data_IF_219191390027
#
_entry.id   IF_219191390027
#
_cell.length_a   1.000
_cell.length_b   1.000
_cell.length_c   1.000
_cell.angle_alpha   90.00
_cell.angle_beta   90.00
_cell.angle_gamma   90.00
#
_symmetry.space_group_name_H-M   'P 1'
#
loop_
_entity.id
_entity.type
_entity.pdbx_description
1 polymer ?
#
# COMPACT_ATOMS: atom_id res chain seq x y z
N UNK A 1 16.67 24.97 -6.50
CA UNK A 1 15.51 24.53 -7.47
C UNK A 1 15.56 23.50 -8.09
N UNK A 2 17.23 22.91 -7.93
CA UNK A 2 17.20 21.46 -8.58
C UNK A 2 16.38 20.49 -8.24
N UNK A 3 16.36 20.60 -6.38
CA UNK A 3 15.75 19.76 -5.46
C UNK A 3 14.29 19.38 -5.71
N UNK A 4 13.73 20.71 -6.16
CA UNK A 4 11.60 20.84 -6.17
C UNK A 4 11.78 20.55 -7.58
N UNK A 5 12.72 20.44 -8.68
CA UNK A 5 12.49 20.13 -10.10
C UNK A 5 11.99 18.15 -9.93
N UNK A 6 13.09 17.97 -9.32
CA UNK A 6 13.55 16.91 -8.99
C UNK A 6 12.54 15.79 -8.62
N UNK A 7 11.60 16.49 -7.02
CA UNK A 7 10.41 16.04 -6.02
C UNK A 7 9.85 16.08 -7.02
N UNK A 8 9.07 17.25 -8.22
CA UNK A 8 8.04 17.17 -8.78
C UNK A 8 7.70 16.10 -10.10
N UNK A 9 9.20 15.80 -10.57
CA UNK A 9 9.15 14.39 -11.68
C UNK A 9 9.17 13.53 -10.74
N UNK A 10 9.63 13.28 -9.77
CA UNK A 10 9.21 11.89 -9.12
C UNK A 10 7.66 11.78 -8.54
N UNK A 11 7.14 12.65 -8.22
CA UNK A 11 5.62 12.95 -7.62
C UNK A 11 5.08 12.60 -9.07
N UNK A 12 5.16 13.29 -10.19
CA UNK A 12 4.91 12.79 -11.64
C UNK A 12 4.27 11.24 -12.29
N UNK A 13 6.12 10.87 -11.73
CA UNK A 13 6.34 9.51 -11.82
C UNK A 13 5.26 8.41 -11.04
N UNK A 14 4.94 9.13 -9.53
CA UNK A 14 3.98 8.38 -8.63
C UNK A 14 2.56 8.02 -9.24
N UNK A 15 2.57 9.04 -9.79
CA UNK A 15 1.00 9.54 -9.97
C UNK A 15 0.70 8.47 -11.34
N UNK A 16 1.16 8.96 -12.45
CA UNK A 16 1.41 8.22 -13.50
C UNK A 16 1.09 6.49 -13.32
N UNK A 17 1.95 5.85 -12.27
CA UNK A 17 2.56 4.35 -12.26
C UNK A 17 1.19 4.18 -11.40
N UNK A 18 0.71 5.00 -10.97
CA UNK A 18 -0.51 4.86 -9.82
C UNK A 18 -1.82 4.74 -10.67
N UNK A 19 -1.98 5.47 -11.35
CA UNK A 19 -3.11 5.74 -12.54
C UNK A 19 -3.32 4.28 -12.83
N UNK A 20 -1.85 4.28 -13.95
CA UNK A 20 -1.72 3.06 -14.59
C UNK A 20 -2.09 1.33 -13.90
N UNK A 21 -1.83 1.93 -12.25
CA UNK A 21 -2.09 0.08 -11.62
C UNK A 21 -2.90 -0.22 -11.18
N UNK A 22 -4.33 0.69 -11.23
CA UNK A 22 -5.64 1.38 -10.29
C UNK A 22 -6.00 1.05 -11.73
N UNK A 23 -5.96 1.40 -12.88
CA UNK A 23 -6.44 1.03 -14.46
C UNK A 23 -6.66 -0.18 -14.77
N UNK A 24 -4.94 -1.10 -14.75
CA UNK A 24 -4.87 -1.82 -15.12
C UNK A 24 -5.57 -3.18 -14.22
N UNK A 25 -5.77 -2.63 -12.70
CA UNK A 25 -6.41 -3.52 -11.79
C UNK A 25 -7.98 -3.83 -12.02
N UNK A 26 -9.09 -2.23 -12.64
CA UNK A 26 -10.33 -2.20 -13.09
C UNK A 26 -10.27 -2.58 -14.61
N UNK A 27 -9.60 -3.09 -15.34
CA UNK A 27 -9.48 -3.66 -16.28
C UNK A 27 -9.19 -5.00 -16.92
N UNK A 28 -8.61 -5.91 -15.62
CA UNK A 28 -8.60 -7.70 -15.56
C UNK A 28 -10.00 -7.94 -15.49
N UNK A 29 -9.53 -9.15 -16.07
CA UNK A 29 -10.76 -9.93 -16.33
C UNK A 29 -11.23 -10.65 -14.98
N UNK A 30 -12.88 -11.12 -14.75
CA UNK A 30 -12.72 -11.79 -13.47
C UNK A 30 -12.35 -13.04 -12.90
N UNK A 31 -11.14 -13.04 -11.41
CA UNK A 31 -10.78 -13.77 -11.50
C UNK A 31 -11.15 -15.30 -11.02
N UNK A 32 -10.66 -16.06 -10.82
CA UNK A 32 -11.10 -17.20 -10.32
C UNK A 32 -11.35 -17.44 -8.65
N UNK A 33 -12.62 -17.41 -8.41
CA UNK A 33 -12.36 -16.73 -7.04
C UNK A 33 -12.86 -18.34 -5.92
N UNK A 34 -11.91 -18.24 -5.14
CA UNK A 34 -12.29 -19.29 -4.03
C UNK A 34 -12.79 -18.73 -2.95
N UNK A 35 -14.14 -19.23 -2.52
CA UNK A 35 -14.81 -18.92 -1.22
C UNK A 35 -14.17 -19.76 0.15
N UNK A 36 -13.16 -18.89 0.82
CA UNK A 36 -12.71 -19.25 1.53
C UNK A 36 -13.26 -18.45 2.80
N UNK A 37 -14.04 -19.46 3.66
CA UNK A 37 -14.52 -18.95 5.01
C UNK A 37 -13.67 -19.06 5.95
N UNK A 38 -13.59 -18.36 7.11
CA UNK A 38 -14.70 -17.57 7.12
C UNK A 38 -14.11 -16.11 6.96
N UNK A 39 -15.20 -15.34 5.87
CA UNK A 39 -15.37 -14.19 5.74
C UNK A 39 -15.69 -13.19 6.90
N UNK A 40 -14.81 -12.04 7.12
CA UNK A 40 -14.89 -11.47 7.97
C UNK A 40 -15.72 -10.53 8.10
N UNK A 41 -16.16 -9.82 6.82
CA UNK A 41 -17.44 -8.93 6.98
C UNK A 41 -18.90 -9.38 7.03
N UNK A 42 -18.88 -10.84 7.37
CA UNK A 42 -20.07 -11.54 7.63
C UNK A 42 -20.64 -10.70 8.53
N UNK A 43 -22.21 -11.17 8.79
CA UNK A 43 -23.03 -10.57 9.67
C UNK A 43 -22.44 -11.03 11.35
N UNK A 44 -22.35 -10.06 12.41
CA UNK A 44 -21.84 -10.66 13.74
C UNK A 44 -22.54 -12.09 14.15
N UNK A 45 -23.65 -12.63 14.24
CA UNK A 45 -24.07 -13.80 14.16
C UNK A 45 -23.09 -14.92 13.00
N UNK A 46 -22.70 -14.64 11.95
CA UNK A 46 -22.09 -15.80 11.67
C UNK A 46 -20.90 -15.92 11.57
N UNK A 47 -20.35 -14.46 11.94
CA UNK A 47 -18.48 -13.91 11.58
C UNK A 47 -18.34 -15.35 13.42
N UNK A 48 -19.12 -15.33 14.14
CA UNK A 48 -18.46 -15.40 15.52
C UNK A 48 -17.85 -17.39 15.04
N UNK A 49 -19.15 -18.08 14.46
CA UNK A 49 -18.43 -19.44 14.71
C UNK A 49 -17.97 -19.72 13.26
N UNK A 50 -17.64 -18.70 12.35
CA UNK A 50 -17.00 -18.72 10.87
C UNK A 50 -18.00 -19.35 9.68
N UNK A 51 -19.16 -19.26 10.22
CA UNK A 51 -20.18 -19.44 9.18
C UNK A 51 -20.67 -18.57 7.75
N UNK A 52 -21.07 -19.16 6.85
CA UNK A 52 -21.46 -18.57 5.52
C UNK A 52 -23.01 -17.80 5.18
N UNK A 53 -23.21 -17.16 4.06
CA UNK A 53 -24.49 -16.77 3.98
C UNK A 53 -24.88 -18.17 3.07
N UNK A 54 -24.02 -19.11 2.38
CA UNK A 54 -24.85 -20.32 1.95
C UNK A 54 -25.40 -21.09 3.34
N UNK A 55 -25.63 -21.10 4.25
CA UNK A 55 -26.00 -21.95 5.38
C UNK A 55 -27.43 -21.36 5.61
N UNK A 56 -27.93 -20.05 5.41
CA UNK A 56 -29.40 -20.02 5.07
C UNK A 56 -30.19 -20.24 4.17
N UNK A 57 -31.24 -21.41 3.84
CA UNK A 57 -32.09 -21.96 3.19
C UNK A 57 -32.30 -20.63 2.04
N UNK A 58 -32.50 -20.98 0.90
CA UNK A 58 -33.03 -19.97 -0.13
C UNK A 58 -32.37 -18.89 -0.13
N UNK A 59 -31.03 -18.72 0.53
CA UNK A 59 -30.00 -17.90 0.46
C UNK A 59 -29.91 -16.65 -0.52
N UNK A 60 -30.39 -17.40 -1.99
CA UNK A 60 -30.07 -16.29 -3.35
C UNK A 60 -31.53 -15.84 -3.28
N UNK A 61 -32.70 -15.99 -2.59
CA UNK A 61 -33.90 -15.21 -2.93
C UNK A 61 -33.56 -14.18 -1.55
N UNK A 62 -32.85 -13.97 -0.62
CA UNK A 62 -32.27 -13.18 0.23
C UNK A 62 -31.22 -11.83 -0.26
N UNK A 63 -30.75 -10.36 0.13
CA UNK A 63 -30.17 -9.86 -0.05
C UNK A 63 -29.13 -10.20 0.70
N UNK A 64 -28.01 -9.96 -0.52
CA UNK A 64 -26.51 -10.13 0.01
C UNK A 64 -26.08 -8.90 1.36
N UNK A 65 -25.68 -9.76 2.21
CA UNK A 65 -25.80 -8.75 3.53
C UNK A 65 -23.75 -8.57 4.07
N UNK A 66 -23.55 -7.67 4.23
CA UNK A 66 -22.20 -7.43 4.66
C UNK A 66 -22.21 -6.52 5.57
N UNK A 67 -20.87 -6.52 6.28
CA UNK A 67 -20.97 -5.17 7.92
C UNK A 67 -19.55 -4.62 7.45
N UNK A 68 -19.58 -3.79 7.21
CA UNK A 68 -18.13 -2.57 7.11
C UNK A 68 -17.59 -2.34 8.05
N UNK A 69 -18.90 -2.59 9.34
CA UNK A 69 -17.86 -2.27 10.58
C UNK A 69 -17.13 -3.57 11.23
N UNK A 70 -17.20 -4.62 10.76
CA UNK A 70 -16.74 -5.57 10.65
C UNK A 70 -15.80 -5.89 10.17
N UNK A 71 -15.52 -5.63 8.57
CA UNK A 71 -14.65 -5.35 7.92
C UNK A 71 -13.14 -4.47 8.45
N UNK A 72 -13.26 -3.23 8.89
CA UNK A 72 -12.84 -2.42 9.57
C UNK A 72 -12.45 -3.00 11.16
N UNK A 73 -13.06 -3.36 11.57
CA UNK A 73 -12.84 -4.13 12.91
C UNK A 73 -11.54 -4.81 12.37
N UNK A 74 -11.62 -6.14 11.16
CA UNK A 74 -10.58 -6.88 11.08
C UNK A 74 -9.60 -6.24 10.24
N UNK A 75 -9.71 -5.44 9.36
CA UNK A 75 -8.50 -4.97 8.43
C UNK A 75 -7.74 -3.81 9.38
N UNK A 76 -8.01 -2.98 10.15
CA UNK A 76 -7.29 -1.77 11.17
C UNK A 76 -6.29 -2.83 11.71
N UNK A 77 -6.65 -3.35 12.66
CA UNK A 77 -5.58 -4.42 13.10
C UNK A 77 -4.46 -5.24 12.69
N UNK A 78 -5.07 -5.51 11.40
CA UNK A 78 -4.19 -6.59 10.34
C UNK A 78 -3.18 -5.77 9.52
N UNK A 79 -3.60 -4.13 9.47
CA UNK A 79 -3.07 -3.65 8.74
C UNK A 79 -1.84 -2.78 9.90
N UNK A 80 -2.30 -2.23 10.92
CA UNK A 80 -1.83 -1.30 11.39
C UNK A 80 -0.77 -1.78 12.50
N UNK A 81 -0.96 -3.02 13.05
CA UNK A 81 -0.27 -4.20 14.30
C UNK A 81 -0.32 -5.42 13.39
N UNK A 82 -0.27 -5.50 11.94
CA UNK A 82 0.33 -7.02 11.27
C UNK A 82 -0.20 -7.55 12.67
N UNK A 83 -1.62 -7.55 12.48
CA UNK A 83 -1.58 -9.31 13.62
C UNK A 83 -1.91 -10.80 13.54
N UNK A 84 -1.97 -10.69 11.95
CA UNK A 84 -1.47 -12.09 11.45
C UNK A 84 -0.33 -12.73 12.05
N UNK A 85 1.11 -11.18 11.94
CA UNK A 85 2.55 -11.90 12.03
C UNK A 85 2.61 -12.12 13.58
N UNK A 86 1.84 -11.27 14.38
CA UNK A 86 1.94 -11.26 15.65
C UNK A 86 1.09 -12.72 16.49
N UNK A 87 0.21 -13.11 15.30
CA UNK A 87 -0.50 -14.54 15.75
C UNK A 87 0.61 -15.86 15.20
N UNK A 88 0.79 -15.81 14.23
CA UNK A 88 1.52 -17.23 13.34
C UNK A 88 3.29 -16.72 13.26
N UNK A 89 3.40 -15.59 13.63
CA UNK A 89 5.27 -15.61 13.44
C UNK A 89 5.35 -14.53 14.49
N UNK A 90 5.22 -14.70 15.86
CA UNK A 90 6.04 -13.42 16.80
C UNK A 90 7.48 -13.05 16.73
N UNK A 91 8.55 -13.81 16.81
CA UNK A 91 9.87 -13.22 16.67
C UNK A 91 10.48 -12.53 14.92
N UNK A 92 8.98 -12.91 13.73
CA UNK A 92 9.39 -12.17 12.90
C UNK A 92 8.68 -10.82 13.34
N UNK A 93 7.49 -10.30 13.74
CA UNK A 93 6.73 -9.29 14.13
C UNK A 93 7.88 -8.54 15.19
N UNK A 94 8.29 -8.44 16.31
CA UNK A 94 9.29 -7.95 16.83
C UNK A 94 10.56 -6.91 15.76
N UNK A 95 10.48 -7.91 14.39
CA UNK A 95 11.58 -7.22 13.39
C UNK A 95 10.39 -5.85 13.14
N UNK A 96 9.56 -6.53 11.86
CA UNK A 96 8.74 -6.31 11.29
C UNK A 96 8.22 -5.12 11.74
N UNK A 97 7.03 -4.86 12.53
CA UNK A 97 6.47 -3.94 13.23
C UNK A 97 7.27 -2.14 13.38
N UNK A 98 8.62 -2.47 13.86
CA UNK A 98 9.08 -1.29 13.83
C UNK A 98 9.69 -0.75 12.50
N UNK A 99 9.61 -2.12 11.33
CA UNK A 99 9.80 -1.26 10.30
C UNK A 99 8.33 -0.91 9.48
N UNK A 100 7.52 -1.29 9.55
CA UNK A 100 6.01 -0.37 9.01
C UNK A 100 5.56 0.38 10.13
N UNK A 101 5.82 0.26 11.56
CA UNK A 101 5.53 1.57 11.88
C UNK A 101 6.86 2.78 11.56
N UNK A 102 8.08 2.64 11.61
CA UNK A 102 8.64 3.88 10.50
C UNK A 102 8.17 4.35 9.87
N UNK A 103 7.70 2.87 8.36
CA UNK A 103 7.12 3.69 7.10
C UNK A 103 5.53 4.31 7.49
N UNK A 104 4.72 3.87 8.32
CA UNK A 104 3.22 4.51 8.75
C UNK A 104 4.17 6.39 9.22
N UNK A 105 4.61 6.60 9.94
CA UNK A 105 4.48 7.42 10.91
C UNK A 105 5.52 8.75 9.88
N UNK A 106 6.38 7.57 8.95
CA UNK A 106 6.90 8.62 7.72
C UNK A 106 6.09 9.52 6.78
N UNK A 107 5.03 8.76 6.56
CA UNK A 107 3.40 8.93 5.82
C UNK A 107 2.51 10.24 6.98
N UNK A 108 2.97 10.11 8.39
CA UNK A 108 1.93 10.77 9.04
C UNK A 108 2.99 12.45 8.90
N UNK A 109 4.25 11.98 9.05
CA UNK A 109 4.80 13.46 9.28
C UNK A 109 4.88 13.85 7.81
N UNK A 110 4.93 13.48 6.53
CA UNK A 110 4.11 13.83 5.74
C UNK A 110 3.06 14.79 5.48
N UNK A 111 2.34 14.33 5.66
CA UNK A 111 0.78 15.16 5.83
C UNK A 111 1.28 16.21 7.08
N UNK A 112 1.23 16.25 8.26
CA UNK A 112 1.58 17.25 9.02
C UNK A 112 2.64 18.31 8.39
N UNK A 113 3.45 17.72 7.56
CA UNK A 113 4.18 18.76 6.83
C UNK A 113 3.54 19.58 5.86
N UNK A 114 2.49 18.83 5.58
CA UNK A 114 1.91 19.47 4.41
C UNK A 114 0.93 20.76 5.07
N UNK A 115 0.00 19.79 6.09
CA UNK A 115 -0.48 20.32 7.29
C UNK A 115 -0.16 22.26 7.40
N UNK A 116 0.75 21.86 8.22
CA UNK A 116 1.52 22.94 8.82
C UNK A 116 2.24 23.99 7.49
N UNK A 117 2.28 23.20 6.66
CA UNK A 117 3.25 24.35 5.41
C UNK A 117 1.45 25.12 4.56
N UNK A 118 0.41 24.60 4.81
CA UNK A 118 -0.31 25.08 4.03
C UNK A 118 -0.98 26.29 5.05
N UNK A 119 -1.39 25.57 6.80
CA UNK A 119 -1.75 26.76 7.69
C UNK A 119 -0.98 28.04 7.91
N UNK A 120 0.56 28.13 6.99
CA UNK A 120 1.44 28.88 7.05
C UNK A 120 1.24 29.75 5.97
N UNK A 121 0.52 29.82 4.85
CA UNK A 121 0.28 29.72 3.39
C UNK A 121 -1.13 30.47 3.77
N UNK A 122 -2.06 29.79 4.16
CA UNK A 122 -3.08 30.65 4.67
C UNK A 122 -3.19 32.01 5.62
N UNK A 123 -1.81 32.56 6.48
CA UNK A 123 -2.03 33.40 6.87
C UNK A 123 -3.01 33.46 7.86
N UNK A 124 -3.37 32.39 8.41
CA UNK A 124 -4.31 32.54 9.87
C UNK A 124 -4.12 33.00 11.08
N UNK A 125 -4.88 33.88 11.70
CA UNK A 125 -4.27 34.35 12.80
C UNK A 125 -4.55 33.66 14.18
N UNK A 126 -5.35 32.48 13.67
CA UNK A 126 -4.94 31.12 14.84
C UNK A 126 -3.80 30.04 14.69
N UNK A 127 -3.08 30.47 13.16
CA UNK A 127 -1.77 29.68 13.08
C UNK A 127 -0.49 31.36 13.42
N UNK A 128 -0.80 31.97 13.73
CA UNK A 128 0.19 32.99 14.46
C UNK A 128 1.71 32.35 15.18
N UNK A 129 3.03 32.74 14.55
CA UNK A 129 3.74 32.58 14.81
C UNK A 129 4.21 32.03 16.52
N UNK A 130 4.53 31.09 16.99
CA UNK A 130 4.50 31.15 18.42
C UNK A 130 3.11 30.92 19.07
N UNK A 131 2.03 31.23 18.30
CA UNK A 131 0.80 30.64 19.02
C UNK A 131 0.85 28.96 19.03
N UNK A 132 -0.25 28.83 20.23
CA UNK A 132 -0.25 27.40 20.92
C UNK A 132 -0.60 26.52 19.88
N UNK A 133 -1.48 26.41 18.36
CA UNK A 133 -1.34 25.49 17.56
C UNK A 133 -0.34 25.32 17.27
N UNK A 134 0.29 26.25 16.74
CA UNK A 134 1.96 26.35 15.60
C UNK A 134 2.75 25.53 16.52
N UNK A 135 2.78 25.95 17.80
CA UNK A 135 4.02 25.16 18.53
C UNK A 135 3.40 23.80 19.06
N UNK A 136 2.32 23.15 19.04
CA UNK A 136 1.41 21.69 19.48
C UNK A 136 1.88 21.56 18.05
N UNK A 137 1.64 21.62 16.71
CA UNK A 137 1.94 20.88 15.68
C UNK A 137 3.36 20.89 15.44
N UNK A 138 4.11 21.92 15.93
CA UNK A 138 5.58 21.70 15.45
C UNK A 138 6.32 20.54 16.45
N UNK A 139 5.59 20.64 17.60
CA UNK A 139 6.07 19.82 18.86
C UNK A 139 5.66 18.11 18.19
N UNK A 140 4.28 18.12 18.13
CA UNK A 140 4.28 16.52 16.68
C UNK A 140 4.86 15.96 15.84
N UNK A 141 5.42 17.41 15.34
CA UNK A 141 6.18 16.85 13.91
C UNK A 141 7.40 15.89 14.31
N UNK A 142 8.10 16.71 15.36
CA UNK A 142 9.13 16.66 16.06
C UNK A 142 9.07 15.31 16.48
N UNK A 143 8.38 14.92 17.50
CA UNK A 143 7.98 13.84 18.26
C UNK A 143 8.01 12.64 17.41
N UNK A 144 7.07 12.67 16.51
CA UNK A 144 6.70 11.89 15.50
C UNK A 144 7.40 11.35 14.51
N UNK A 145 8.30 12.49 14.08
CA UNK A 145 9.42 12.84 13.31
C UNK A 145 10.81 11.57 14.27
N UNK A 146 11.06 12.03 15.28
CA UNK A 146 12.39 11.08 15.78
C UNK A 146 11.94 9.88 15.63
N UNK A 147 10.69 9.68 16.50
CA UNK A 147 9.88 7.93 16.59
C UNK A 147 10.09 7.58 15.36
N UNK A 148 9.71 8.01 14.32
CA UNK A 148 9.40 7.56 12.80
C UNK A 148 10.71 7.28 12.44
N UNK A 149 11.59 7.99 12.17
CA UNK A 149 13.12 7.97 11.67
C UNK A 149 13.52 6.90 12.69
N UNK A 150 13.70 6.75 13.96
CA UNK A 150 14.12 5.52 14.70
C UNK A 150 13.82 4.29 14.41
N UNK A 151 12.28 4.04 14.27
CA UNK A 151 11.94 2.74 14.07
C UNK A 151 11.95 2.44 12.69
N UNK A 152 12.03 3.37 11.88
CA UNK A 152 12.27 2.97 10.32
C UNK A 152 13.83 2.50 10.33
N UNK A 153 14.64 3.41 11.24
CA UNK A 153 16.48 2.65 10.98
C UNK A 153 16.75 1.09 11.57
N UNK A 154 15.98 1.09 12.77
CA UNK A 154 16.01 0.10 13.60
C UNK A 154 15.09 -1.26 12.74
N UNK A 155 14.10 -0.83 12.39
CA UNK A 155 13.21 -1.93 11.89
C UNK A 155 13.90 -2.22 10.38
N UNK A 156 14.69 -1.50 9.54
CA UNK A 156 14.89 -1.37 8.01
C UNK A 156 16.07 -2.63 8.04
N UNK A 157 16.97 -1.86 9.16
CA UNK A 157 18.26 -2.91 9.28
C UNK A 157 18.06 -4.11 10.32
N UNK A 158 17.00 -4.61 11.28
CA UNK A 158 16.78 -5.73 11.53
C UNK A 158 16.11 -6.88 10.56
N UNK A 159 15.09 -6.11 9.97
CA UNK A 159 14.46 -6.92 8.78
C UNK A 159 15.78 -7.43 7.55
N UNK A 160 16.72 -6.48 7.14
CA UNK A 160 18.11 -6.94 6.58
C UNK A 160 18.79 -7.97 6.90
N UNK A 161 19.01 -7.74 8.27
CA UNK A 161 19.82 -8.57 9.21
C UNK A 161 19.25 -9.74 9.13
N UNK A 162 17.58 -10.16 9.60
CA UNK A 162 16.85 -11.30 9.71
C UNK A 162 17.30 -12.20 8.25
N UNK A 163 16.88 -11.23 7.29
CA UNK A 163 16.62 -11.73 5.77
C UNK A 163 18.21 -12.23 5.17
N UNK A 164 19.21 -11.98 6.23
CA UNK A 164 20.16 -12.46 5.48
C UNK A 164 20.91 -13.51 6.22
N UNK A 165 20.46 -13.80 7.65
CA UNK A 165 20.75 -14.98 8.31
C UNK A 165 19.79 -16.27 8.79
N UNK A 166 18.11 -15.80 8.52
CA UNK A 166 17.55 -16.58 8.66
C UNK A 166 17.63 -17.40 6.94
N UNK A 167 17.91 -19.04 6.87
CA UNK A 167 17.93 -19.21 6.15
C UNK A 167 16.32 -19.33 5.11
N UNK A 168 15.75 -19.58 6.15
CA UNK A 168 14.17 -20.11 5.68
C UNK A 168 13.54 -18.94 5.03
N UNK A 169 14.21 -17.31 5.68
CA UNK A 169 13.52 -16.25 4.87
C UNK A 169 13.95 -16.33 3.52
N UNK A 170 15.87 -16.21 3.54
CA UNK A 170 16.74 -16.33 2.47
C UNK A 170 16.47 -17.39 1.18
N UNK A 171 15.53 -18.49 1.87
CA UNK A 171 15.23 -19.36 0.64
C UNK A 171 13.70 -18.63 -0.42
N UNK A 172 13.24 -17.45 0.77
CA UNK A 172 12.27 -17.05 0.00
C UNK A 172 12.53 -15.48 -0.70
N UNK A 173 13.66 -15.30 -0.68
CA UNK A 173 14.19 -13.66 -0.79
C UNK A 173 14.33 -13.50 -1.98
N UNK A 174 14.09 -12.59 -2.77
CA UNK A 174 14.71 -12.38 -4.68
C UNK A 174 15.75 -11.49 -3.93
N UNK A 175 16.66 -10.78 -5.27
CA UNK A 175 17.22 -9.74 -4.84
C UNK A 175 16.28 -8.60 -4.99
N UNK A 176 15.70 -8.11 -5.46
CA UNK A 176 15.06 -6.90 -5.47
C UNK A 176 14.56 -6.57 -4.07
N UNK A 177 14.16 -7.70 -3.28
CA UNK A 177 13.75 -7.59 -1.72
C UNK A 177 14.82 -6.69 -0.78
N UNK A 178 16.06 -7.36 -1.13
CA UNK A 178 16.98 -6.98 -0.36
C UNK A 178 17.74 -5.29 -0.96
N UNK A 179 17.40 -5.32 -2.36
CA UNK A 179 17.42 -3.74 -2.84
C UNK A 179 16.47 -2.90 -2.10
N UNK A 180 15.34 -3.20 -2.16
CA UNK A 180 14.40 -2.52 -1.19
C UNK A 180 14.29 -2.23 0.16
N UNK A 181 15.01 -3.18 0.68
CA UNK A 181 15.05 -2.82 2.48
C UNK A 181 16.32 -1.72 2.22
N UNK A 182 17.56 -1.83 1.56
CA UNK A 182 18.60 -1.00 2.00
C UNK A 182 18.13 0.29 1.09
N UNK A 183 17.49 -0.08 -0.12
CA UNK A 183 17.06 1.75 -0.66
C UNK A 183 16.06 2.18 0.77
N UNK A 184 15.34 1.48 1.50
CA UNK A 184 14.69 2.30 2.46
C UNK A 184 15.25 2.80 3.49
N UNK A 185 16.52 1.62 4.07
CA UNK A 185 17.25 1.62 5.40
C UNK A 185 18.01 3.00 4.64
N UNK A 186 18.45 3.27 3.80
CA UNK A 186 19.38 4.76 2.96
C UNK A 186 18.69 6.01 3.59
N UNK A 187 17.48 6.00 3.32
CA UNK A 187 16.65 6.69 3.80
C UNK A 187 16.19 7.13 4.76
N UNK A 188 15.99 6.44 5.72
CA UNK A 188 15.75 6.67 7.29
C UNK A 188 17.30 6.91 7.60
N UNK A 189 18.52 6.22 7.30
CA UNK A 189 19.72 6.56 7.84
C UNK A 189 20.05 8.04 7.41
N UNK A 190 20.09 8.29 6.28
CA UNK A 190 20.10 9.79 5.78
C UNK A 190 19.51 10.75 6.23
N UNK A 191 17.83 10.33 6.73
CA UNK A 191 17.18 11.13 7.54
C UNK A 191 17.16 11.56 8.72
N UNK A 192 17.91 10.23 9.79
CA UNK A 192 18.20 10.65 10.78
C UNK A 192 19.56 10.93 11.00
N UNK A 193 20.54 11.22 10.30
CA UNK A 193 21.84 11.56 10.32
C UNK A 193 21.60 13.15 9.56
N UNK A 194 20.96 13.33 9.04
CA UNK A 194 20.63 15.16 8.69
C UNK A 194 19.71 15.41 10.18
N UNK A 195 18.75 15.14 10.95
CA UNK A 195 18.27 15.38 12.01
C UNK A 195 19.36 15.34 13.00
N UNK A 196 20.19 14.30 13.27
CA UNK A 196 21.17 14.29 14.23
C UNK A 196 21.92 15.60 14.31
N UNK A 197 22.51 16.31 12.94
CA UNK A 197 23.73 17.47 12.66
C UNK A 197 23.17 18.63 12.39
N UNK A 198 22.24 18.90 11.37
CA UNK A 198 21.44 19.76 10.59
C UNK A 198 20.48 20.74 11.07
N UNK A 199 19.24 19.20 11.62
CA UNK A 199 17.53 19.75 11.21
C UNK A 199 17.04 19.05 13.09
N UNK A 200 17.77 19.28 13.76
CA UNK A 200 17.01 18.12 15.16
C UNK A 200 15.39 18.50 15.15
N UNK A 201 15.01 20.09 15.31
CA UNK A 201 13.62 20.22 15.27
C UNK A 201 13.05 20.04 13.65
N UNK A 202 13.55 19.72 12.80
CA UNK A 202 12.88 19.59 11.70
C UNK A 202 12.27 20.70 11.05
N UNK A 203 12.88 22.13 11.19
CA UNK A 203 12.49 23.16 10.90
C UNK A 203 12.82 23.13 9.09
N UNK A 204 14.31 22.90 9.01
CA UNK A 204 14.36 22.85 7.11
C UNK A 204 13.53 21.83 6.71
N UNK A 205 12.83 21.24 6.97
CA UNK A 205 11.84 19.42 6.77
C UNK A 205 10.57 20.70 6.64
N UNK A 206 10.23 21.16 7.01
CA UNK A 206 8.88 22.33 6.79
C UNK A 206 8.93 23.14 5.93
N UNK A 207 10.60 24.13 5.83
CA UNK A 207 10.70 25.11 5.08
C UNK A 207 10.82 24.45 3.37
N UNK A 208 11.35 23.15 3.47
CA UNK A 208 11.32 22.72 2.35
C UNK A 208 10.12 22.01 1.87
N UNK A 209 9.17 21.92 2.62
CA UNK A 209 7.78 21.31 2.09
C UNK A 209 6.67 22.63 1.66
N UNK A 210 7.03 23.53 2.35
CA UNK A 210 6.06 24.86 2.01
C UNK A 210 6.89 25.50 0.95
N UNK A 211 8.05 25.67 0.58
CA UNK A 211 8.87 25.65 -0.65
C UNK A 211 8.32 25.06 -1.78
N UNK A 212 8.06 23.55 -1.43
CA UNK A 212 7.37 23.01 -2.55
C UNK A 212 5.53 22.99 -3.05
N UNK A 213 5.00 23.38 -2.11
CA UNK A 213 4.06 24.21 -2.19
C UNK A 213 4.28 25.39 -3.18
N UNK A 214 4.98 26.07 -2.98
CA UNK A 214 4.91 27.66 -3.80
C UNK A 214 6.09 27.75 -4.90
N UNK A 215 6.52 26.36 -5.32
CA UNK A 215 7.10 26.03 -6.21
C UNK A 215 8.52 27.08 -6.13
N UNK A 216 8.78 26.99 -4.87
CA UNK A 216 10.50 27.26 -4.53
C UNK A 216 10.18 28.73 -3.92
N UNK A 217 9.39 29.90 -4.52
CA UNK A 217 9.16 31.01 -4.52
C UNK A 217 9.22 31.44 -3.21
N UNK A 218 8.77 30.78 -1.75
CA UNK A 218 8.81 31.12 -0.62
C UNK A 218 10.14 31.04 -0.19
N UNK A 219 10.70 29.86 -0.76
CA UNK A 219 12.02 29.53 -0.44
C UNK A 219 13.33 29.12 -1.31
N UNK A 220 13.72 29.73 -1.81
CA UNK A 220 14.86 29.19 -3.07
C UNK A 220 16.11 28.34 -2.85
N UNK A 221 16.31 28.21 -1.49
CA UNK A 221 17.47 27.16 -0.80
C UNK A 221 17.12 26.59 0.63
N UNK A 222 17.47 25.40 0.63
CA UNK A 222 17.08 24.36 2.04
C UNK A 222 18.63 24.23 2.50
N UNK A 223 18.36 24.55 3.87
CA UNK A 223 19.71 24.77 4.16
C UNK A 223 20.51 23.35 4.65
N UNK A 224 19.18 21.91 5.23
CA UNK A 224 19.94 20.88 5.27
C UNK A 224 20.74 20.32 3.99
N UNK A 225 19.50 20.39 2.44
CA UNK A 225 19.90 20.18 1.45
C UNK A 225 21.52 20.57 0.98
N UNK A 226 22.30 21.54 1.58
CA UNK A 226 23.56 21.92 1.43
C UNK A 226 24.13 21.07 2.23
N UNK A 227 24.28 20.16 3.31
CA UNK A 227 24.69 18.99 3.54
C UNK A 227 24.51 17.54 2.73
N UNK A 228 25.51 16.81 2.74
CA UNK A 228 25.37 15.67 1.68
C UNK A 228 24.16 14.73 2.32
N UNK A 229 24.13 14.61 3.63
CA UNK A 229 22.95 13.58 4.09
C UNK A 229 21.48 13.83 3.69
N UNK A 230 21.15 15.26 4.09
CA UNK A 230 19.83 16.30 3.64
C UNK A 230 19.34 16.12 2.56
N UNK A 231 20.46 16.28 1.29
CA UNK A 231 20.64 16.79 -0.02
C UNK A 231 19.98 14.67 -0.24
N UNK A 232 20.64 13.49 0.46
CA UNK A 232 20.54 12.36 0.49
C UNK A 232 19.29 12.41 0.78
N UNK A 233 18.74 12.77 1.79
CA UNK A 233 17.45 12.96 2.37
C UNK A 233 16.14 12.97 1.46
N UNK A 234 16.46 14.37 0.74
CA UNK A 234 15.53 14.31 0.00
C UNK A 234 15.57 13.53 -1.40
N UNK A 235 16.63 13.37 -1.94
CA UNK A 235 16.74 12.48 -3.29
C UNK A 235 16.06 11.17 -2.77
N UNK A 236 16.53 10.26 -2.17
CA UNK A 236 15.93 9.31 -1.37
C UNK A 236 14.59 9.04 -0.98
N UNK A 237 14.18 10.34 -0.36
CA UNK A 237 12.85 10.05 -0.42
C UNK A 237 11.75 10.41 -1.48
N UNK A 238 12.07 11.02 -2.50
CA UNK A 238 11.52 11.60 -3.42
C UNK A 238 11.87 10.58 -4.43
N UNK A 239 12.91 9.81 -4.34
CA UNK A 239 12.76 8.51 -5.66
C UNK A 239 11.91 7.29 -4.78
N UNK A 240 11.88 7.34 -3.52
CA UNK A 240 11.04 6.33 -2.96
C UNK A 240 9.41 6.54 -2.99
N UNK A 241 8.77 8.07 -3.40
CA UNK A 241 7.90 8.36 -3.48
C UNK A 241 7.19 7.83 -5.13
N UNK A 242 8.39 7.59 -6.04
CA UNK A 242 7.96 7.23 -7.60
C UNK A 242 8.38 5.65 -7.71
N UNK A 243 9.38 4.92 -6.41
CA UNK A 243 9.40 3.37 -7.22
C UNK A 243 8.49 3.05 -6.09
N UNK A 244 8.16 3.39 -5.15
CA UNK A 244 7.21 2.34 -4.64
C UNK A 244 5.68 1.77 -5.33
N UNK A 245 4.87 2.48 -6.38
CA UNK A 245 3.94 2.23 -7.58
C UNK A 245 4.60 1.27 -8.24
N UNK A 246 5.99 1.32 -8.73
CA UNK A 246 6.61 0.67 -9.80
C UNK A 246 7.40 -0.68 -8.85
N UNK A 247 6.87 -1.04 -7.35
CA UNK A 247 7.76 -2.48 -7.33
C UNK A 247 6.45 -3.50 -6.34
N UNK A 248 6.80 -4.44 -5.89
CA UNK A 248 6.05 -5.27 -5.26
C UNK A 248 5.79 -4.42 -3.61
N UNK A 249 6.49 -2.83 -3.13
CA UNK A 249 5.86 -2.19 -2.44
C UNK A 249 4.67 -1.62 -2.50
N UNK A 250 4.13 -2.02 -3.63
CA UNK A 250 2.80 -1.74 -4.16
C UNK A 250 1.79 -1.92 -2.88
N UNK A 251 2.10 -3.24 -2.80
CA UNK A 251 0.75 -3.52 -1.49
C UNK A 251 1.01 -2.80 -0.40
N UNK A 252 1.51 -2.02 -0.16
CA UNK A 252 1.27 -1.14 0.94
C UNK A 252 0.06 -0.20 1.03
N UNK A 253 -0.29 0.52 -0.18
CA UNK A 253 -1.40 1.18 -0.16
C UNK A 253 -2.33 0.28 -0.94
N UNK A 254 -2.28 -0.38 -2.32
CA UNK A 254 -3.48 -1.29 -2.48
C UNK A 254 -3.90 -2.35 -1.86
N UNK A 255 -3.29 -2.47 -0.83
CA UNK A 255 -4.28 -3.15 0.38
C UNK A 255 -5.05 -3.01 0.87
N UNK A 256 -4.86 -1.28 0.99
CA UNK A 256 -6.38 -0.85 2.06
C UNK A 256 -7.41 -0.52 0.36
N UNK A 257 -7.17 -0.45 -0.58
CA UNK A 257 -8.10 -0.84 -1.43
C UNK A 257 -8.85 -1.43 -2.23
N UNK A 258 -7.92 -2.68 -1.83
CA UNK A 258 -8.28 -4.04 -2.43
C UNK A 258 -8.34 -5.11 -1.34
N UNK A 259 -7.91 -4.70 -0.28
CA UNK A 259 -8.18 -5.99 0.79
C UNK A 259 -9.65 -6.63 0.58
N UNK A 260 -10.72 -5.92 0.41
CA UNK A 260 -11.77 -6.56 0.56
C UNK A 260 -12.08 -6.96 -1.05
N UNK A 261 -11.80 -6.60 -2.08
CA UNK A 261 -12.04 -7.20 -3.43
C UNK A 261 -10.81 -8.84 -3.90
N UNK A 262 -9.80 -8.87 -2.62
CA UNK A 262 -8.89 -9.74 -2.81
C UNK A 262 -9.34 -10.99 -2.04
N UNK A 263 -9.40 -11.06 -0.88
CA UNK A 263 -9.31 -11.82 0.41
C UNK A 263 -10.58 -12.09 0.39
N UNK A 264 -11.86 -11.28 0.42
CA UNK A 264 -13.14 -11.46 0.63
C UNK A 264 -14.18 -10.99 -0.37
N UNK A 265 -13.86 -11.23 -1.85
CA UNK A 265 -14.33 -11.27 -2.93
C UNK A 265 -15.38 -12.55 -2.18
N UNK A 266 -16.30 -12.44 -1.71
CA UNK A 266 -17.79 -13.68 -1.76
C UNK A 266 -18.91 -13.10 -2.44
N UNK A 267 -19.11 -11.98 -3.22
CA UNK A 267 -19.96 -11.86 -3.98
C UNK A 267 -20.83 -12.86 -4.40
N UNK A 268 -22.06 -12.89 -4.51
CA UNK A 268 -23.04 -13.94 -5.26
C UNK A 268 -23.03 -14.07 -6.28
N UNK A 269 -22.86 -14.93 -8.04
CA UNK A 269 -23.24 -14.52 -8.80
C UNK A 269 -24.76 -14.24 -8.51
N UNK A 270 -25.50 -13.40 -9.32
CA UNK A 270 -26.80 -13.30 -9.90
C UNK A 270 -27.21 -13.40 -10.96
N UNK A 271 -28.51 -13.38 -11.46
CA UNK A 271 -28.71 -13.42 -12.68
C UNK A 271 -29.19 -12.11 -13.15
N UNK A 272 -28.53 -11.46 -14.37
CA UNK A 272 -28.57 -10.34 -15.05
C UNK A 272 -27.41 -9.25 -14.13
N UNK A 273 -26.81 -10.13 -13.15
CA UNK A 273 -25.69 -9.75 -12.31
C UNK A 273 -24.22 -9.28 -12.87
N UNK A 274 -23.36 -8.37 -12.42
CA UNK A 274 -22.12 -7.87 -13.19
C UNK A 274 -21.34 -8.79 -13.13
N UNK A 275 -21.36 -9.93 -12.12
CA UNK A 275 -20.71 -11.08 -12.59
C UNK A 275 -21.00 -12.03 -13.26
N UNK A 276 -22.18 -12.17 -14.06
CA UNK A 276 -22.75 -12.80 -15.01
C UNK A 276 -22.71 -12.50 -16.15
N UNK A 277 -22.54 -10.88 -16.18
CA UNK A 277 -21.88 -10.22 -17.24
C UNK A 277 -20.64 -10.34 -17.73
N UNK A 278 -19.64 -10.38 -16.83
CA UNK A 278 -18.56 -10.46 -16.57
C UNK A 278 -17.82 -11.66 -17.12
N UNK A 279 -18.49 -13.08 -16.43
CA UNK A 279 -18.56 -14.55 -17.06
C UNK A 279 -18.67 -14.65 -18.74
N UNK A 280 -19.84 -13.97 -18.71
CA UNK A 280 -20.22 -14.12 -20.37
C UNK A 280 -18.93 -13.60 -21.15
N UNK A 281 -18.32 -12.49 -20.90
CA UNK A 281 -17.53 -11.67 -21.84
C UNK A 281 -16.37 -12.45 -21.73
N UNK A 282 -16.12 -13.35 -20.48
CA UNK A 282 -14.98 -13.53 -20.61
C UNK A 282 -15.10 -15.32 -21.25
N UNK A 283 -16.06 -15.81 -21.49
CA UNK A 283 -16.72 -17.10 -22.34
C UNK A 283 -16.02 -16.27 -24.02
N UNK A 284 -16.45 -15.45 -24.22
CA UNK A 284 -16.12 -14.69 -25.80
C UNK A 284 -14.47 -14.78 -25.89
N UNK A 285 -13.75 -15.04 -25.10
CA UNK A 285 -12.07 -14.93 -24.87
C UNK A 285 -11.91 -16.19 -25.55
N UNK A 286 -10.55 -16.31 -26.51
CA UNK A 286 -10.22 -17.00 -27.40
C UNK A 286 -9.27 -17.86 -26.86
N UNK A 287 -9.00 -18.80 -26.52
CA UNK A 287 -7.18 -19.68 -25.88
C UNK A 287 -6.30 -18.96 -27.38
N UNK A 288 -4.74 -18.87 -26.69
CA UNK A 288 -4.23 -18.44 -27.87
C UNK A 288 -3.18 -20.12 -28.03
N UNK A 289 -3.27 -20.75 -27.00
CA UNK A 289 -2.53 -21.81 -27.30
C UNK A 289 -3.16 -23.28 -27.54
N UNK A 290 -3.07 -24.34 -27.60
CA UNK A 290 -3.50 -25.79 -28.01
C UNK A 290 -3.23 -26.46 -26.92
N UNK A 291 -4.35 -27.11 -26.86
CA UNK A 291 -4.34 -28.66 -25.78
C UNK A 291 -5.76 -29.62 -26.17
N UNK A 292 -5.59 -30.36 -27.01
CA UNK A 292 -6.79 -31.44 -27.44
C UNK A 292 -7.45 -31.37 -26.12
N UNK A 293 -7.24 -31.93 -24.67
CA UNK A 293 -7.74 -32.21 -23.85
C UNK A 293 -8.87 -31.40 -23.32
N UNK A 294 -8.63 -30.48 -23.75
CA UNK A 294 -10.19 -29.07 -23.42
C UNK A 294 -10.17 -28.58 -24.79
N UNK A 295 -10.10 -29.00 -25.53
CA UNK A 295 -10.35 -28.51 -27.23
C UNK A 295 -9.90 -27.04 -27.61
N UNK A 296 -8.72 -27.02 -27.03
CA UNK A 296 -8.26 -25.12 -27.38
C UNK A 296 -6.96 -25.68 -28.56
N UNK A 297 -7.39 -24.73 -29.21
CA UNK A 297 -6.90 -24.94 -30.89
C UNK A 297 -6.27 -23.69 -31.49
N UNK A 298 -5.94 -22.72 -30.56
CA UNK A 298 -5.15 -21.69 -30.47
C UNK A 298 -5.53 -20.60 -31.48
N UNK A 299 -6.90 -20.38 -30.88
CA UNK A 299 -7.89 -19.34 -31.30
C UNK A 299 -9.10 -19.17 -32.34
N UNK A 300 -9.28 -20.06 -32.53
CA UNK A 300 -10.32 -20.50 -33.42
C UNK A 300 -11.34 -20.58 -32.86
N UNK A 301 -11.56 -21.38 -31.84
CA UNK A 301 -12.96 -21.55 -30.83
C UNK A 301 -12.35 -20.43 -29.23
N UNK A 302 -13.68 -19.85 -29.15
CA UNK A 302 -14.01 -19.34 -27.98
C UNK A 302 -14.21 -20.01 -26.82
N UNK A 303 -13.79 -19.82 -25.35
CA UNK A 303 -14.27 -20.60 -24.76
C UNK A 303 -15.66 -20.91 -24.61
N UNK A 304 -16.87 -20.26 -25.06
CA UNK A 304 -18.35 -20.85 -25.14
C UNK A 304 -18.24 -21.65 -26.06
N UNK A 305 -17.64 -21.91 -27.31
CA UNK A 305 -17.90 -22.59 -28.54
C UNK A 305 -17.26 -23.94 -28.02
N UNK A 306 -16.15 -24.06 -27.32
CA UNK A 306 -15.51 -25.07 -26.10
C UNK A 306 -16.52 -25.74 -25.25
N UNK A 307 -16.76 -24.79 -24.40
CA UNK A 307 -17.93 -25.63 -23.09
C UNK A 307 -19.50 -26.09 -23.53
N UNK A 308 -19.90 -25.23 -24.70
CA UNK A 308 -20.78 -25.92 -25.69
C UNK A 308 -20.95 -26.84 -26.93
N UNK A 309 -19.98 -27.64 -26.60
CA UNK A 309 -19.57 -28.36 -27.51
C UNK A 309 -20.38 -29.90 -26.24
N UNK A 310 -20.80 -30.91 -27.54
CA UNK A 310 -21.44 -31.84 -26.98
C UNK A 310 -20.46 -32.66 -25.89
N UNK A 311 -20.42 -33.08 -24.89
CA UNK A 311 -19.08 -33.88 -23.96
C UNK A 311 -18.97 -35.16 -25.09
N UNK A 312 -17.44 -35.58 -25.46
CA UNK A 312 -17.33 -36.49 -25.95
C UNK A 312 -17.42 -38.22 -25.07
N UNK A 313 -18.52 -38.93 -25.28
CA UNK A 313 -17.91 -39.90 -24.33
C UNK A 313 -16.63 -40.55 -24.71
N UNK A 314 -16.31 -40.61 -23.65
CA UNK A 314 -14.98 -41.75 -23.75
C UNK A 314 -15.24 -43.08 -23.72
N UNK A 315 -15.64 -43.55 -24.85
CA UNK A 315 -15.37 -44.99 -25.32
C UNK A 315 -13.85 -45.48 -24.56
#
# INVERSE_FOLDING_TARGET
>A
MGFYIFTYFCIAVFTLASVYLIYRQFTLPLHVRWEIYPVQHETAERAFYGGSYMEKVDWWKNKYETSCLNELKYMVPEILFLRGLWKENRSLWYISFPFHLGLYLMLVIFVLLLVQAFFTLWESSVFAAGGMVETLLSGLIIVVGWIGMIAGTVGSLGMLMKRLIDRALRSYSTVTDYINIIFILLFFLSALLTSLSADPFLNGARDYILGLLTAGTSRTAYVPGQSICGASTIMLGSLLIAYIPMTHMSHMFMKFFLYHNVKWDDVPNSRGGRIEAAVIKNLELKPTWQAKHVEADGQKKSWKDIVSSVPRETK
#
